data_IF_060553932502
#
_entry.id   IF_060553932502
#
_cell.length_a   1.000
_cell.length_b   1.000
_cell.length_c   1.000
_cell.angle_alpha   90.00
_cell.angle_beta   90.00
_cell.angle_gamma   90.00
#
_symmetry.space_group_name_H-M   'P 1'
#
loop_
_entity.id
_entity.type
_entity.pdbx_description
1 polymer ?
#
# COMPACT_ATOMS: atom_id res chain seq x y z
N UNK A 1 63.48 28.97 -38.79
CA UNK A 1 62.13 29.03 -38.14
C UNK A 1 61.15 27.95 -39.23
N UNK A 2 61.00 27.14 -38.62
CA UNK A 2 60.88 25.32 -39.39
C UNK A 2 59.03 25.63 -39.80
N UNK A 3 59.27 25.75 -41.29
CA UNK A 3 58.56 25.75 -42.48
C UNK A 3 57.79 24.46 -41.99
N UNK A 4 56.77 24.28 -40.94
CA UNK A 4 55.64 22.93 -41.17
C UNK A 4 54.89 22.95 -41.99
N UNK A 5 54.82 21.37 -42.81
CA UNK A 5 54.30 21.48 -43.76
C UNK A 5 53.05 21.54 -44.05
N UNK A 6 52.18 22.05 -44.76
CA UNK A 6 50.74 22.10 -44.70
C UNK A 6 50.16 21.01 -44.50
N UNK A 7 50.34 19.84 -44.93
CA UNK A 7 50.46 18.42 -44.84
C UNK A 7 50.50 18.08 -43.36
N UNK A 8 51.71 18.21 -42.28
CA UNK A 8 52.03 17.81 -41.16
C UNK A 8 50.99 18.97 -39.98
N UNK A 9 50.63 20.21 -40.56
CA UNK A 9 49.58 21.22 -39.97
C UNK A 9 48.26 20.34 -40.21
N UNK A 10 47.88 19.51 -41.40
CA UNK A 10 46.59 18.73 -41.55
C UNK A 10 46.69 17.48 -40.25
N UNK A 11 47.88 16.89 -40.79
CA UNK A 11 47.60 15.95 -39.66
C UNK A 11 47.41 15.98 -38.17
N UNK A 12 48.06 17.15 -37.69
CA UNK A 12 47.80 17.10 -36.37
C UNK A 12 46.50 17.69 -36.27
N UNK A 13 45.82 18.73 -37.23
CA UNK A 13 44.59 18.84 -37.19
C UNK A 13 43.61 17.45 -36.81
N UNK A 14 44.31 16.57 -37.67
CA UNK A 14 43.21 14.91 -37.65
C UNK A 14 43.31 14.06 -36.49
N UNK A 15 44.10 14.60 -35.75
CA UNK A 15 44.91 13.74 -34.68
C UNK A 15 43.95 14.43 -33.52
N UNK A 16 44.00 16.11 -33.60
CA UNK A 16 43.45 16.32 -32.45
C UNK A 16 42.17 16.49 -32.39
N UNK A 17 41.29 16.05 -33.63
CA UNK A 17 40.06 16.08 -34.36
C UNK A 17 39.60 14.70 -33.92
N UNK A 18 40.41 13.60 -33.70
CA UNK A 18 40.24 12.36 -33.00
C UNK A 18 40.54 12.36 -31.51
N UNK A 19 41.03 12.75 -31.33
CA UNK A 19 41.08 13.03 -29.88
C UNK A 19 39.73 13.40 -29.28
N UNK A 20 39.48 14.77 -29.69
CA UNK A 20 38.41 15.67 -29.32
C UNK A 20 36.40 14.58 -29.36
N UNK A 21 37.13 13.42 -30.59
CA UNK A 21 36.08 13.08 -30.79
C UNK A 21 36.28 11.32 -29.87
N UNK A 22 37.05 10.81 -29.22
CA UNK A 22 37.27 9.87 -28.40
C UNK A 22 37.11 10.45 -27.09
N UNK A 23 37.28 12.01 -26.76
CA UNK A 23 36.82 12.11 -25.27
C UNK A 23 35.40 12.44 -24.99
N UNK A 24 34.84 12.94 -26.61
CA UNK A 24 33.20 12.64 -26.27
C UNK A 24 32.44 11.86 -26.14
N UNK A 25 33.33 10.60 -26.73
CA UNK A 25 32.08 9.16 -27.04
C UNK A 25 32.90 8.62 -25.63
N UNK A 26 33.83 8.94 -24.46
CA UNK A 26 34.04 8.53 -23.72
C UNK A 26 32.68 9.46 -22.49
N UNK A 27 32.73 10.45 -22.69
CA UNK A 27 31.99 11.62 -22.29
C UNK A 27 30.22 11.20 -21.87
N UNK A 28 29.95 10.99 -23.84
CA UNK A 28 29.20 10.02 -24.13
C UNK A 28 28.64 8.63 -23.30
N UNK A 29 29.40 8.21 -23.34
CA UNK A 29 29.27 6.47 -22.72
C UNK A 29 29.27 6.61 -21.35
N UNK A 30 29.87 7.66 -20.45
CA UNK A 30 29.55 8.21 -19.12
C UNK A 30 28.29 8.49 -18.20
N UNK A 31 28.09 9.32 -19.28
CA UNK A 31 26.63 10.05 -18.86
C UNK A 31 25.69 8.44 -19.12
N UNK A 32 25.28 8.27 -20.68
CA UNK A 32 24.26 7.29 -20.61
C UNK A 32 24.70 6.04 -19.62
N UNK A 33 25.84 5.20 -18.88
CA UNK A 33 26.39 4.62 -18.14
C UNK A 33 25.27 5.28 -16.64
N UNK A 34 25.33 6.10 -16.31
CA UNK A 34 25.25 6.74 -15.20
C UNK A 34 23.77 7.32 -15.34
N UNK A 35 23.01 7.63 -16.30
CA UNK A 35 21.18 7.46 -16.54
C UNK A 35 21.13 5.98 -16.23
N UNK A 36 21.73 4.78 -16.54
CA UNK A 36 21.31 3.49 -16.29
C UNK A 36 21.21 3.20 -14.77
N UNK A 37 22.47 3.61 -14.34
CA UNK A 37 22.56 3.03 -13.11
C UNK A 37 21.81 3.63 -11.87
N UNK A 38 21.42 5.17 -12.16
CA UNK A 38 20.01 5.84 -11.94
C UNK A 38 18.62 5.11 -11.72
N UNK A 39 18.33 4.27 -13.12
CA UNK A 39 17.60 3.69 -13.34
C UNK A 39 16.85 2.27 -12.91
N UNK A 40 18.64 1.74 -12.65
CA UNK A 40 18.39 0.54 -11.53
C UNK A 40 18.19 0.94 -10.11
N UNK A 41 18.79 1.81 -9.41
CA UNK A 41 18.29 2.87 -7.94
C UNK A 41 16.76 2.80 -8.12
N UNK A 42 16.53 3.62 -9.35
CA UNK A 42 15.03 3.85 -8.80
C UNK A 42 14.13 2.41 -8.53
N UNK A 43 14.48 1.84 -9.61
CA UNK A 43 13.71 0.26 -9.05
C UNK A 43 14.04 -0.56 -8.09
N UNK A 44 15.72 -0.77 -7.71
CA UNK A 44 16.37 -1.21 -6.21
C UNK A 44 15.44 -0.39 -5.08
N UNK A 45 15.00 1.05 -5.20
CA UNK A 45 14.11 1.42 -4.26
C UNK A 45 12.54 1.13 -4.20
N UNK A 46 12.14 1.10 -5.37
CA UNK A 46 10.72 0.25 -5.65
C UNK A 46 10.61 -1.06 -4.87
N UNK A 47 11.50 -1.93 -5.46
CA UNK A 47 11.51 -3.31 -4.46
C UNK A 47 11.99 -2.73 -3.47
N UNK A 48 12.71 -2.23 -2.49
CA UNK A 48 12.65 -2.12 -0.97
C UNK A 48 11.44 -1.45 -0.40
N UNK A 49 10.72 -0.43 -0.87
CA UNK A 49 9.31 -0.39 -0.74
C UNK A 49 8.40 -1.10 -0.97
N UNK A 50 8.53 -2.35 -1.87
CA UNK A 50 7.33 -3.09 -2.23
C UNK A 50 8.13 -4.35 -0.89
N UNK A 51 9.04 -4.43 -0.51
CA UNK A 51 9.89 -5.70 0.05
C UNK A 51 9.05 -5.29 2.11
N UNK A 52 8.95 -3.93 2.40
CA UNK A 52 9.09 -3.21 3.31
C UNK A 52 7.51 -3.52 3.70
N UNK A 53 6.78 -3.47 2.91
CA UNK A 53 5.37 -3.92 2.99
C UNK A 53 5.26 -4.78 3.03
N UNK A 54 5.49 -5.82 2.12
CA UNK A 54 5.62 -7.53 1.92
C UNK A 54 6.31 -7.92 4.09
N UNK A 55 7.17 -7.32 3.90
CA UNK A 55 7.91 -8.16 5.32
C UNK A 55 6.63 -7.33 6.87
N UNK A 56 6.47 -6.03 6.84
CA UNK A 56 4.92 -5.49 7.48
C UNK A 56 3.92 -6.55 7.59
N UNK A 57 3.16 -7.17 6.39
CA UNK A 57 2.07 -7.57 6.38
C UNK A 57 2.58 -9.18 6.93
N UNK A 58 3.59 -9.84 6.78
CA UNK A 58 4.06 -11.03 7.19
C UNK A 58 4.19 -11.05 8.91
N UNK A 59 4.42 -9.88 9.37
CA UNK A 59 4.31 -9.56 11.13
C UNK A 59 2.87 -9.82 11.65
N UNK A 60 2.36 -9.71 10.70
CA UNK A 60 1.24 -9.58 11.07
C UNK A 60 0.20 -10.78 10.71
N UNK A 61 0.91 -11.90 10.70
CA UNK A 61 0.64 -13.37 10.13
C UNK A 61 0.24 -13.73 8.70
N UNK A 62 -0.22 -13.09 8.13
CA UNK A 62 0.33 -13.22 6.36
C UNK A 62 1.65 -14.04 6.14
N UNK A 63 1.39 -14.83 5.25
CA UNK A 63 2.21 -15.78 4.04
C UNK A 63 2.82 -15.35 3.13
N UNK A 64 3.94 -14.19 2.67
CA UNK A 64 4.47 -13.82 1.75
C UNK A 64 5.26 -14.38 1.13
N UNK A 65 6.15 -15.11 0.25
CA UNK A 65 7.53 -16.05 0.05
C UNK A 65 8.20 -14.64 -0.15
N UNK A 66 9.63 -14.52 0.53
CA UNK A 66 10.44 -13.68 0.00
C UNK A 66 11.83 -14.23 -0.34
N UNK A 67 12.11 -15.64 -0.42
CA UNK A 67 13.19 -16.11 -0.79
C UNK A 67 13.47 -15.78 -1.94
N UNK A 68 12.82 -15.34 -3.00
CA UNK A 68 13.51 -15.78 -4.14
C UNK A 68 13.88 -13.59 -4.61
N UNK A 69 13.80 -12.71 -3.43
CA UNK A 69 13.97 -11.33 -3.72
C UNK A 69 15.37 -10.93 -4.25
N UNK A 70 16.24 -11.93 -3.95
CA UNK A 70 17.60 -11.23 -4.18
C UNK A 70 17.78 -12.10 -5.91
N UNK A 71 17.33 -12.41 -6.35
CA UNK A 71 17.30 -13.54 -7.72
C UNK A 71 17.77 -12.14 -8.92
N UNK A 72 18.60 -12.76 -9.36
CA UNK A 72 19.87 -12.25 -10.19
C UNK A 72 21.03 -11.07 -9.55
N UNK A 73 21.17 -11.11 -8.29
CA UNK A 73 22.20 -10.68 -7.53
C UNK A 73 23.46 -10.88 -8.07
N UNK A 74 23.72 -12.48 -7.90
CA UNK A 74 24.52 -13.05 -7.85
C UNK A 74 25.16 -13.11 -9.80
N UNK A 75 23.93 -13.13 -10.63
CA UNK A 75 24.75 -12.96 -12.05
C UNK A 75 25.13 -11.62 -12.47
N UNK A 76 24.43 -10.56 -11.50
CA UNK A 76 24.84 -9.08 -11.94
C UNK A 76 26.35 -9.01 -11.32
N UNK A 77 26.59 -9.44 -10.28
CA UNK A 77 27.60 -9.24 -9.60
C UNK A 77 29.06 -10.12 -10.83
N UNK A 78 28.38 -11.23 -11.38
CA UNK A 78 29.36 -12.09 -12.13
C UNK A 78 29.79 -11.22 -13.21
N UNK A 79 28.81 -9.96 -14.09
CA UNK A 79 28.64 -9.39 -15.52
C UNK A 79 29.40 -8.32 -14.71
N UNK A 80 28.98 -7.60 -13.81
CA UNK A 80 30.05 -6.58 -13.23
C UNK A 80 31.48 -6.89 -13.16
N UNK A 81 31.84 -7.73 -12.44
CA UNK A 81 33.37 -7.91 -12.95
C UNK A 81 34.21 -6.88 -11.42
N UNK A 82 35.65 -6.91 -11.78
CA UNK A 82 36.04 -5.90 -10.93
C UNK A 82 36.05 -4.48 -11.40
N UNK A 83 35.16 -4.43 -12.70
CA UNK A 83 35.02 -2.82 -13.32
C UNK A 83 33.79 -2.29 -13.37
N UNK A 84 33.40 -1.42 -14.09
CA UNK A 84 32.29 -0.67 -14.90
C UNK A 84 31.36 -1.60 -15.31
N UNK A 85 30.10 -1.86 -14.86
CA UNK A 85 29.43 -2.79 -15.61
C UNK A 85 29.19 -2.56 -16.83
N UNK A 86 28.92 -3.45 -17.48
CA UNK A 86 28.77 -2.91 -19.46
C UNK A 86 27.01 -2.61 -19.46
N UNK A 87 26.77 -1.60 -20.28
CA UNK A 87 24.89 -1.18 -20.64
C UNK A 87 24.24 -2.19 -20.84
N UNK A 88 24.77 -3.52 -21.33
CA UNK A 88 23.60 -4.88 -21.45
C UNK A 88 23.35 -5.36 -19.99
N UNK A 89 24.62 -5.37 -18.87
CA UNK A 89 24.59 -5.56 -17.68
C UNK A 89 23.36 -5.06 -16.83
N UNK A 90 23.56 -3.95 -16.88
CA UNK A 90 23.03 -2.87 -16.34
C UNK A 90 21.31 -2.77 -16.75
N UNK A 91 20.95 -3.09 -17.78
CA UNK A 91 19.84 -3.14 -18.84
C UNK A 91 19.20 -4.90 -18.29
N UNK A 92 19.79 -5.53 -18.39
CA UNK A 92 19.73 -6.85 -17.52
C UNK A 92 19.32 -7.12 -16.07
N UNK A 93 20.01 -6.12 -15.25
CA UNK A 93 20.33 -6.44 -14.09
C UNK A 93 18.82 -5.59 -13.50
N UNK A 94 17.97 -4.47 -14.03
CA UNK A 94 16.82 -3.43 -14.12
C UNK A 94 16.34 -4.62 -15.19
N UNK A 95 15.53 -5.56 -15.70
CA UNK A 95 14.89 -6.10 -16.07
C UNK A 95 13.97 -7.07 -14.89
N UNK A 96 15.52 -7.63 -14.34
CA UNK A 96 15.64 -8.69 -13.06
C UNK A 96 14.97 -7.92 -12.06
N UNK A 97 15.51 -6.73 -11.24
CA UNK A 97 14.54 -6.25 -10.84
C UNK A 97 13.61 -5.88 -10.31
N UNK A 98 13.29 -5.72 -11.95
CA UNK A 98 11.70 -4.92 -12.07
C UNK A 98 11.04 -6.48 -11.89
N UNK A 99 11.27 -7.09 -12.51
CA UNK A 99 10.29 -8.76 -12.30
C UNK A 99 9.92 -9.30 -11.41
N UNK A 100 11.46 -9.20 -10.17
CA UNK A 100 11.22 -9.55 -8.98
C UNK A 100 10.19 -8.68 -8.33
N UNK A 101 10.64 -7.16 -8.14
CA UNK A 101 9.35 -6.71 -7.80
C UNK A 101 8.17 -6.94 -8.39
N UNK A 102 7.32 -7.01 -9.37
CA UNK A 102 6.05 -7.33 -10.23
C UNK A 102 5.46 -8.77 -9.50
N UNK A 103 6.66 -9.66 -9.24
CA UNK A 103 5.80 -10.51 -8.78
C UNK A 103 5.72 -10.41 -6.88
N UNK A 104 6.84 -9.63 -6.55
CA UNK A 104 6.16 -9.75 -5.21
C UNK A 104 5.31 -8.46 -4.71
N UNK A 105 4.96 -7.75 -6.11
CA UNK A 105 3.31 -6.93 -5.81
C UNK A 105 2.28 -7.34 -5.64
N UNK A 106 2.39 -8.20 -6.46
CA UNK A 106 1.37 -9.60 -6.92
C UNK A 106 0.91 -10.31 -5.81
N UNK A 107 2.11 -10.98 -5.25
CA UNK A 107 2.16 -11.79 -4.09
C UNK A 107 1.65 -10.75 -3.14
N UNK A 108 2.12 -9.71 -2.51
CA UNK A 108 1.79 -8.79 -1.51
C UNK A 108 0.39 -8.43 -1.80
N UNK A 109 -0.60 -8.26 -3.14
CA UNK A 109 -1.70 -7.90 -3.39
C UNK A 109 -2.62 -9.02 -3.24
N UNK A 110 -2.06 -10.16 -3.04
CA UNK A 110 -3.38 -11.04 -3.33
C UNK A 110 -3.54 -11.56 -2.03
N UNK A 111 -2.24 -11.95 -0.97
CA UNK A 111 -2.04 -12.08 0.60
C UNK A 111 -2.78 -10.93 1.20
N UNK A 112 -2.24 -9.73 0.98
CA UNK A 112 -3.48 -8.14 1.58
C UNK A 112 -4.91 -8.42 1.69
N UNK A 113 -5.23 -8.73 0.14
CA UNK A 113 -6.82 -8.98 -0.08
C UNK A 113 -7.35 -9.93 0.84
N UNK A 114 -6.38 -11.44 0.83
CA UNK A 114 -7.14 -12.33 2.22
C UNK A 114 -7.03 -11.96 3.33
N UNK A 115 -5.93 -11.67 3.92
CA UNK A 115 -5.62 -11.12 5.36
C UNK A 115 -7.11 -9.65 5.61
N UNK A 116 -7.21 -9.05 5.00
CA UNK A 116 -7.96 -8.21 4.92
C UNK A 116 -9.24 -8.74 5.27
N UNK A 117 -9.88 -9.48 4.09
CA UNK A 117 -11.14 -9.98 4.17
C UNK A 117 -10.99 -11.57 5.84
N UNK A 118 -10.02 -12.02 5.86
CA UNK A 118 -10.46 -12.73 7.19
C UNK A 118 -11.02 -11.61 8.42
N UNK A 119 -9.71 -10.40 8.17
CA UNK A 119 -9.65 -9.77 9.34
C UNK A 119 -11.21 -9.00 9.72
N UNK A 120 -11.66 -8.40 8.66
CA UNK A 120 -13.17 -8.19 8.75
C UNK A 120 -14.02 -8.63 8.90
N UNK A 121 -13.87 -10.14 8.20
CA UNK A 121 -15.33 -11.53 9.07
C UNK A 121 -14.82 -11.94 9.95
N UNK A 122 -13.65 -11.31 10.84
CA UNK A 122 -13.53 -11.08 12.80
C UNK A 122 -14.21 -10.30 13.39
N UNK A 123 -14.89 -9.30 12.80
CA UNK A 123 -15.43 -8.10 13.44
C UNK A 123 -16.73 -8.50 13.80
N UNK A 124 -17.32 -8.46 14.77
CA UNK A 124 -18.69 -8.54 15.60
C UNK A 124 -19.36 -7.27 14.77
N UNK A 125 -19.75 -7.04 13.64
CA UNK A 125 -20.74 -6.53 13.25
C UNK A 125 -22.09 -6.20 13.52
N UNK A 126 -22.25 -6.80 13.94
CA UNK A 126 -23.86 -6.62 14.67
C UNK A 126 -24.31 -6.03 16.28
N UNK A 127 -22.68 -5.81 16.45
CA UNK A 127 -22.80 -4.84 18.22
C UNK A 127 -22.50 -3.63 17.85
N UNK A 128 -22.57 -3.16 16.52
CA UNK A 128 -22.67 -2.09 16.42
C UNK A 128 -23.93 -0.80 16.45
N UNK A 129 -25.17 -1.76 16.46
CA UNK A 129 -26.21 -1.23 17.04
C UNK A 129 -26.40 -0.89 18.32
N UNK A 130 -25.77 -1.95 19.29
CA UNK A 130 -25.12 -1.72 20.74
C UNK A 130 -24.65 -0.29 21.12
N UNK A 131 -23.63 0.18 20.28
CA UNK A 131 -22.85 1.45 20.99
C UNK A 131 -23.55 2.73 21.21
N UNK A 132 -23.27 3.38 21.70
CA UNK A 132 -23.82 5.02 22.24
C UNK A 132 -23.80 5.72 20.70
N UNK A 133 -24.60 6.73 20.68
CA UNK A 133 -24.31 7.43 19.23
C UNK A 133 -23.31 7.73 18.60
N UNK A 134 -22.22 8.25 19.18
CA UNK A 134 -21.32 9.23 19.16
C UNK A 134 -20.06 8.17 18.70
N UNK A 135 -20.21 7.03 19.63
CA UNK A 135 -19.15 6.16 19.24
C UNK A 135 -19.63 4.64 18.22
N UNK A 136 -21.10 4.83 17.99
CA UNK A 136 -21.57 4.02 16.59
C UNK A 136 -20.81 4.71 15.37
N UNK A 137 -20.74 5.54 15.46
CA UNK A 137 -20.74 6.81 14.58
C UNK A 137 -18.99 6.62 13.87
N UNK A 138 -18.22 6.75 14.91
CA UNK A 138 -16.82 6.62 15.24
C UNK A 138 -16.36 5.11 14.59
N UNK A 139 -16.90 4.23 15.00
CA UNK A 139 -16.75 2.58 14.78
C UNK A 139 -17.29 2.34 13.17
N UNK A 140 -18.44 3.05 12.87
CA UNK A 140 -18.45 3.30 10.82
C UNK A 140 -17.50 3.84 10.07
N UNK A 141 -16.92 4.79 10.85
CA UNK A 141 -16.14 5.78 10.02
C UNK A 141 -14.79 4.98 9.98
N UNK A 142 -14.58 4.05 10.97
CA UNK A 142 -13.33 3.00 11.20
C UNK A 142 -13.91 2.19 10.21
N UNK A 143 -14.80 1.11 10.05
CA UNK A 143 -14.73 0.38 9.44
C UNK A 143 -14.82 0.66 7.74
N UNK A 144 -15.51 1.85 7.43
CA UNK A 144 -15.31 2.65 6.42
C UNK A 144 -13.84 3.22 5.93
N UNK A 145 -12.93 3.32 6.75
CA UNK A 145 -11.65 3.89 6.56
C UNK A 145 -10.53 2.51 6.17
N UNK A 146 -10.87 1.23 6.78
CA UNK A 146 -10.80 -0.06 7.15
C UNK A 146 -10.53 -0.71 5.29
N UNK A 147 -12.20 -0.09 4.81
CA UNK A 147 -12.84 -0.84 3.32
C UNK A 147 -11.71 0.23 2.87
N UNK A 148 -11.39 1.51 3.00
CA UNK A 148 -10.60 2.38 1.80
C UNK A 148 -8.94 2.07 2.11
N UNK A 149 -8.62 1.62 3.11
CA UNK A 149 -7.40 1.52 3.32
C UNK A 149 -6.71 -0.06 2.67
N UNK A 150 -7.93 -1.27 2.57
CA UNK A 150 -7.76 -2.49 1.91
C UNK A 150 -7.88 -2.30 0.29
N UNK A 151 -8.83 -1.02 -0.56
CA UNK A 151 -8.56 -1.15 -1.30
C UNK A 151 -7.65 -0.27 -2.16
N UNK A 152 -7.21 0.27 -1.24
CA UNK A 152 -5.54 1.67 -1.40
C UNK A 152 -4.27 1.00 -1.78
N UNK A 153 -3.21 1.96 -1.47
CA UNK A 153 -2.04 1.85 -2.36
C UNK A 153 -1.72 0.84 -0.72
N UNK A 154 -0.63 -0.17 -1.01
CA UNK A 154 -0.11 -0.62 -0.76
C UNK A 154 1.05 -0.80 0.46
N UNK A 155 1.61 0.78 1.10
CA UNK A 155 2.57 0.62 1.99
C UNK A 155 2.44 0.36 3.47
N UNK A 156 3.51 -0.13 3.62
CA UNK A 156 3.96 -0.70 5.13
C UNK A 156 3.22 0.69 6.54
N UNK A 157 2.84 1.25 6.17
CA UNK A 157 2.40 2.46 7.08
C UNK A 157 0.69 2.23 6.97
N UNK A 158 0.40 2.17 5.63
CA UNK A 158 -1.05 1.18 6.07
C UNK A 158 -1.84 0.34 6.15
N UNK A 159 -0.50 -0.93 6.02
CA UNK A 159 -0.86 -2.24 6.36
C UNK A 159 -0.85 -2.24 7.93
N UNK A 160 0.24 -0.67 8.39
CA UNK A 160 0.11 -0.87 9.86
C UNK A 160 -1.29 -0.35 10.15
N UNK A 161 -1.43 1.08 10.14
CA UNK A 161 -2.62 1.36 10.12
C UNK A 161 -4.17 0.67 10.02
N UNK A 162 -4.41 -0.18 8.84
CA UNK A 162 -4.96 -1.08 9.21
C UNK A 162 -4.92 -1.97 10.51
N UNK A 163 -4.04 -2.83 10.55
CA UNK A 163 -3.88 -3.63 11.66
C UNK A 163 -4.21 -2.77 13.22
N UNK A 164 -3.71 -1.77 13.40
CA UNK A 164 -4.23 -1.07 14.60
C UNK A 164 -5.69 -0.61 14.72
N UNK A 165 -6.45 0.00 13.66
CA UNK A 165 -7.47 0.49 13.42
C UNK A 165 -9.00 -0.76 13.89
N UNK A 166 -7.76 -1.82 13.03
CA UNK A 166 -9.01 -3.30 13.25
C UNK A 166 -8.78 -3.95 14.70
N UNK A 167 -7.66 -3.78 15.05
CA UNK A 167 -7.66 -4.09 16.39
C UNK A 167 -8.38 -3.65 17.56
N UNK A 168 -8.44 -2.46 17.49
CA UNK A 168 -9.01 -0.98 18.12
C UNK A 168 -10.55 -1.06 17.85
N UNK A 169 -11.02 -1.20 16.96
CA UNK A 169 -12.45 -1.72 17.02
C UNK A 169 -13.19 -3.15 16.85
N UNK A 170 -12.13 -4.31 17.06
CA UNK A 170 -12.43 -5.10 17.49
C UNK A 170 -12.65 -5.17 19.19
N UNK A 171 -11.85 -4.85 19.49
CA UNK A 171 -11.74 -5.06 20.94
C UNK A 171 -12.90 -3.84 21.38
N UNK A 172 -13.09 -2.61 20.86
CA UNK A 172 -14.20 -2.00 21.10
C UNK A 172 -15.72 -2.91 21.10
N UNK A 173 -15.70 -3.66 19.94
CA UNK A 173 -16.93 -4.64 19.98
C UNK A 173 -16.93 -5.98 20.37
N UNK A 174 -15.82 -6.56 20.93
CA UNK A 174 -15.51 -7.77 21.80
C UNK A 174 -16.16 -7.06 23.34
N UNK A 175 -16.19 -5.82 23.81
CA UNK A 175 -16.66 -5.24 25.20
C UNK A 175 -18.08 -4.95 24.47
N UNK A 176 -18.61 -4.91 23.95
CA UNK A 176 -20.32 -4.36 23.45
C UNK A 176 -20.69 -5.70 23.84
N UNK A 177 -21.65 -5.21 24.47
CA UNK A 177 -22.91 -6.36 24.98
C UNK A 177 -23.39 -6.57 23.55
N UNK A 178 -24.35 -8.21 23.61
CA UNK A 178 -24.52 -8.85 22.32
C UNK A 178 -26.30 -8.25 22.02
N UNK A 179 -26.25 -8.06 20.66
CA UNK A 179 -27.96 -6.95 20.88
C UNK A 179 -29.31 -8.00 20.85
N UNK A 180 -30.11 -7.46 22.15
CA UNK A 180 -30.89 -8.76 22.82
C UNK A 180 -32.23 -8.77 21.79
N UNK A 181 -32.84 -9.40 21.26
CA UNK A 181 -33.75 -9.94 20.13
C UNK A 181 -34.98 -8.72 20.28
N UNK A 182 -35.40 -8.69 21.25
CA UNK A 182 -36.47 -7.10 21.60
C UNK A 182 -36.18 -5.88 21.03
N UNK A 183 -34.22 -5.36 21.13
CA UNK A 183 -33.19 -4.50 20.98
C UNK A 183 -33.40 -4.36 19.18
N UNK A 184 -33.15 -5.43 18.90
CA UNK A 184 -33.53 -5.66 17.20
C UNK A 184 -34.51 -5.67 16.55
N UNK A 185 -35.68 -6.01 17.07
CA UNK A 185 -36.78 -5.66 16.41
C UNK A 185 -36.66 -4.25 16.23
N UNK A 186 -37.16 -3.68 17.64
CA UNK A 186 -37.11 -2.06 17.89
C UNK A 186 -36.49 -1.10 17.00
N UNK A 187 -35.03 -1.93 16.81
CA UNK A 187 -34.70 -0.50 15.73
C UNK A 187 -34.81 -0.90 13.97
N UNK A 188 -35.04 -1.92 13.82
CA UNK A 188 -36.04 -2.93 12.49
C UNK A 188 -36.92 -2.14 12.28
N UNK A 189 -37.82 -1.72 13.39
CA UNK A 189 -39.24 -1.22 13.06
C UNK A 189 -38.91 0.65 12.81
N UNK A 190 -38.05 0.89 13.71
CA UNK A 190 -37.49 2.20 13.36
C UNK A 190 -37.27 2.47 12.10
N UNK A 191 -36.15 1.59 11.86
CA UNK A 191 -35.40 1.88 10.80
C UNK A 191 -36.28 1.73 9.24
N UNK A 192 -37.46 0.87 9.12
CA UNK A 192 -38.39 0.69 8.67
C UNK A 192 -39.26 2.12 8.05
N UNK A 193 -39.71 2.76 9.58
CA UNK A 193 -40.41 3.61 9.28
C UNK A 193 -41.82 3.59 10.09
N UNK A 194 -41.45 3.64 11.49
CA UNK A 194 -43.02 3.79 12.52
C UNK A 194 -43.39 4.75 12.93
N UNK A 195 -44.35 4.96 13.13
CA UNK A 195 -45.56 5.79 13.97
C UNK A 195 -45.34 6.20 15.49
N UNK A 196 -45.41 7.31 15.76
CA UNK A 196 -45.53 7.47 17.20
C UNK A 196 -46.08 6.84 18.51
N UNK A 197 -47.27 7.06 17.82
CA UNK A 197 -48.45 6.07 18.48
C UNK A 197 -48.16 4.99 18.24
N UNK A 198 -47.28 4.08 17.79
CA UNK A 198 -46.72 2.05 17.88
C UNK A 198 -45.47 2.14 18.13
N UNK A 199 -45.01 3.36 18.66
CA UNK A 199 -44.04 3.27 20.02
C UNK A 199 -44.47 2.91 21.82
N UNK A 200 -44.32 2.27 22.25
CA UNK A 200 -44.99 1.67 23.61
C UNK A 200 -43.66 2.57 24.39
N UNK A 201 -44.07 3.32 25.99
CA UNK A 201 -43.52 3.27 26.97
C UNK A 201 -42.36 2.38 27.58
N UNK A 202 -42.32 1.17 27.05
CA UNK A 202 -41.51 0.02 27.35
C UNK A 202 -40.58 -0.01 25.90
N UNK A 203 -41.03 0.06 24.81
CA UNK A 203 -40.03 0.69 23.80
C UNK A 203 -38.91 1.66 23.79
N UNK A 204 -40.00 2.96 24.61
CA UNK A 204 -38.81 4.06 24.95
C UNK A 204 -37.53 3.67 26.26
N UNK A 205 -38.26 2.86 26.81
CA UNK A 205 -37.85 2.49 28.54
C UNK A 205 -36.24 1.32 27.96
N UNK A 206 -36.54 0.92 26.82
CA UNK A 206 -35.74 0.13 26.20
C UNK A 206 -34.11 0.99 25.85
N UNK A 207 -34.83 1.66 25.06
CA UNK A 207 -33.61 2.22 24.28
C UNK A 207 -33.02 3.38 25.29
N UNK A 208 -33.52 3.75 26.39
CA UNK A 208 -32.65 4.75 27.30
C UNK A 208 -31.95 3.76 28.09
N UNK A 209 -32.64 2.62 28.65
CA UNK A 209 -31.69 1.64 29.49
C UNK A 209 -30.59 0.81 29.18
N UNK A 210 -30.63 0.71 27.59
CA UNK A 210 -29.41 0.43 26.17
C UNK A 210 -28.68 2.04 26.42
N UNK A 211 -29.21 2.85 26.57
CA UNK A 211 -27.86 4.16 25.91
C UNK A 211 -28.29 4.45 24.30
N UNK A 212 -29.78 3.98 23.88
CA UNK A 212 -30.06 4.04 22.88
C UNK A 212 -30.86 4.60 22.31
N UNK A 213 -31.04 5.49 23.26
CA UNK A 213 -32.15 7.03 22.43
C UNK A 213 -31.41 8.09 22.08
N UNK A 214 -30.08 8.52 22.24
CA UNK A 214 -29.54 9.58 21.17
C UNK A 214 -29.09 8.76 19.87
N UNK A 215 -29.36 7.93 19.65
CA UNK A 215 -29.25 7.40 17.97
C UNK A 215 -30.49 7.32 17.38
N UNK A 216 -31.58 7.52 18.10
CA UNK A 216 -32.86 7.45 17.28
C UNK A 216 -33.40 8.68 16.79
N UNK A 217 -33.33 9.16 15.65
CA UNK A 217 -34.37 10.36 15.21
C UNK A 217 -35.82 9.89 15.37
N UNK A 218 -36.66 11.19 15.74
CA UNK A 218 -38.40 11.06 15.57
C UNK A 218 -38.58 12.41 15.05
N UNK A 219 -39.06 12.22 13.73
CA UNK A 219 -39.66 13.15 12.65
C UNK A 219 -40.94 13.30 12.03
N UNK A 220 -41.58 14.73 12.15
CA UNK A 220 -43.18 14.85 11.72
C UNK A 220 -42.43 14.31 9.95
N UNK A 221 -43.96 13.42 9.86
CA UNK A 221 -44.43 13.20 8.72
C UNK A 221 -44.76 14.17 7.54
N UNK A 222 -43.94 15.01 6.96
CA UNK A 222 -44.62 16.05 5.94
C UNK A 222 -45.77 15.74 5.28
N UNK A 223 -47.15 15.65 5.19
CA UNK A 223 -48.11 15.44 4.26
C UNK A 223 -48.31 16.44 3.40
#
# INVERSE_FOLDING_TARGET
>A
MSNQSVRDKALMVASEARRIGLGQQEEATAIAVSTRISTLRDKLDGLRTTLEAARRLNQYGADIPLSNVDDGLERFRQRAGEGLPSKPALDAAARTVEGVENQLRQALREAWRSWCEQRLAELRRDRLVMLPAGEAFAAEETLADLEKLRRGDLRAAAIQQFAISHRELRAQLDSTPDPDPEVLDLLQRLQVGTTLDKLTPADLQLLYDRQLAGTVEVRRRAT
#
